data_IF_285489342081
#
_entry.id   IF_285489342081
#
_cell.length_a   1.000
_cell.length_b   1.000
_cell.length_c   1.000
_cell.angle_alpha   90.00
_cell.angle_beta   90.00
_cell.angle_gamma   90.00
#
_symmetry.space_group_name_H-M   'P 1'
#
loop_
_entity.id
_entity.type
_entity.pdbx_description
1 polymer ?
#
# COMPACT_ATOMS: atom_id res chain seq x y z
N UNK A 1 -3.94 12.89 -18.81
CA UNK A 1 -3.15 12.04 -18.64
C UNK A 1 -3.61 11.61 -17.62
N UNK A 2 -4.32 10.46 -17.08
CA UNK A 2 -4.76 9.81 -15.48
C UNK A 2 -3.62 8.85 -15.17
N UNK A 3 -2.84 9.40 -14.09
CA UNK A 3 -2.24 8.79 -13.14
C UNK A 3 -2.71 7.58 -12.65
N UNK A 4 -3.64 7.27 -12.04
CA UNK A 4 -4.17 6.44 -11.55
C UNK A 4 -4.43 5.01 -12.21
N UNK A 5 -3.10 4.00 -12.63
CA UNK A 5 -3.68 3.24 -12.83
C UNK A 5 -4.25 1.97 -12.48
N UNK A 6 -4.63 1.15 -12.93
CA UNK A 6 -5.99 0.05 -13.20
C UNK A 6 -5.55 -1.20 -13.56
N UNK A 7 -5.39 -2.37 -12.78
CA UNK A 7 -5.09 -3.76 -13.45
C UNK A 7 -5.57 -5.11 -12.74
N UNK A 8 -6.36 -5.72 -13.31
CA UNK A 8 -6.88 -6.92 -12.89
C UNK A 8 -7.04 -7.65 -13.86
N UNK A 9 -6.37 -8.86 -13.56
CA UNK A 9 -6.62 -10.05 -13.88
C UNK A 9 -6.33 -11.78 -13.16
N UNK A 10 -7.07 -12.80 -13.13
CA UNK A 10 -7.11 -14.23 -12.73
C UNK A 10 -5.67 -14.42 -11.86
N UNK A 11 -4.66 -14.16 -11.81
CA UNK A 11 -3.76 -14.12 -10.86
C UNK A 11 -3.68 -12.87 -9.42
N UNK A 12 -4.02 -11.72 -9.77
CA UNK A 12 -4.26 -11.10 -9.15
C UNK A 12 -5.80 -11.36 -7.92
N UNK A 13 -6.82 -12.15 -8.68
CA UNK A 13 -7.65 -12.75 -7.71
C UNK A 13 -7.15 -13.96 -7.05
N UNK A 14 -6.42 -14.76 -7.61
CA UNK A 14 -6.01 -15.77 -6.92
C UNK A 14 -4.93 -15.54 -5.79
N UNK A 15 -4.13 -14.02 -5.77
CA UNK A 15 -3.00 -13.56 -4.83
C UNK A 15 -4.45 -12.98 -4.17
N UNK A 16 -5.08 -12.30 -4.28
CA UNK A 16 -6.73 -11.76 -3.31
C UNK A 16 -7.35 -12.87 -2.22
N UNK A 17 -6.98 -13.69 -2.94
CA UNK A 17 -8.01 -15.50 -2.36
C UNK A 17 -7.17 -15.74 -1.26
N UNK A 18 -5.82 -15.85 -1.22
CA UNK A 18 -4.27 -16.09 -0.31
C UNK A 18 -4.45 -15.00 0.85
N UNK A 19 -4.37 -13.84 0.33
CA UNK A 19 -4.14 -12.57 1.42
C UNK A 19 -5.85 -12.60 2.48
N UNK A 20 -6.91 -13.22 1.83
CA UNK A 20 -7.70 -13.25 2.79
C UNK A 20 -7.64 -14.29 3.68
N UNK A 21 -7.17 -15.87 2.64
CA UNK A 21 -7.22 -16.79 3.76
C UNK A 21 -5.88 -16.77 4.93
N UNK A 22 -5.13 -16.14 4.40
CA UNK A 22 -3.90 -15.74 5.39
C UNK A 22 -4.40 -15.11 6.28
N UNK A 23 -4.63 -14.09 5.88
CA UNK A 23 -4.90 -12.92 7.21
C UNK A 23 -6.44 -13.21 8.28
N UNK A 24 -7.61 -14.34 7.96
CA UNK A 24 -8.06 -15.02 8.28
C UNK A 24 -7.63 -16.04 9.81
N UNK A 25 -6.32 -17.14 9.22
CA UNK A 25 -5.81 -17.79 9.58
C UNK A 25 -4.45 -17.20 10.98
N UNK A 26 -3.98 -16.10 10.27
CA UNK A 26 -3.26 -15.61 11.21
C UNK A 26 -3.58 -14.38 12.25
N UNK A 27 -4.25 -14.26 13.18
CA UNK A 27 -4.52 -13.97 13.85
C UNK A 27 -3.25 -13.69 14.80
N UNK A 28 -2.41 -14.18 15.18
CA UNK A 28 -1.61 -13.80 15.85
C UNK A 28 -0.58 -12.74 15.46
N UNK A 29 -0.45 -12.26 14.08
CA UNK A 29 0.20 -10.98 13.78
C UNK A 29 -0.90 -9.72 13.73
N UNK A 30 -2.25 -10.25 13.45
CA UNK A 30 -3.11 -8.67 13.78
C UNK A 30 -3.02 -7.78 14.58
N UNK A 31 -2.88 -6.48 14.60
CA UNK A 31 -2.69 -5.45 15.41
C UNK A 31 -3.78 -4.29 14.83
N UNK A 32 -4.34 -3.22 16.01
CA UNK A 32 -4.62 -2.07 15.66
C UNK A 32 -4.16 -1.21 14.58
N UNK A 33 -4.41 -0.99 13.42
CA UNK A 33 -3.76 -0.21 12.39
C UNK A 33 -3.18 1.45 12.77
N UNK A 34 -3.03 1.64 12.73
CA UNK A 34 -2.00 3.02 13.28
C UNK A 34 -1.91 4.02 11.80
N UNK A 35 -2.23 5.21 11.91
CA UNK A 35 -2.12 6.38 11.08
C UNK A 35 -1.27 7.29 11.73
N UNK A 36 -0.12 7.91 11.19
CA UNK A 36 0.66 8.50 11.61
C UNK A 36 0.45 9.81 11.24
N UNK A 37 0.75 10.88 12.31
CA UNK A 37 0.16 12.58 11.89
C UNK A 37 -1.58 12.36 12.20
N UNK A 38 -1.54 12.17 13.11
CA UNK A 38 -3.41 11.70 14.04
C UNK A 38 -3.20 13.33 14.92
N UNK A 39 -3.98 13.95 14.53
CA UNK A 39 -3.83 15.81 14.59
C UNK A 39 -5.41 15.51 16.42
N UNK A 40 -4.92 14.77 17.10
CA UNK A 40 -5.51 14.82 18.05
C UNK A 40 -7.28 14.98 18.06
N UNK A 41 -7.85 14.85 16.74
CA UNK A 41 -9.29 15.04 17.07
C UNK A 41 -9.76 13.96 18.05
N UNK A 42 -11.55 14.32 18.40
CA UNK A 42 -12.15 13.02 19.17
C UNK A 42 -11.88 11.41 18.51
N UNK A 43 -12.43 11.62 17.19
CA UNK A 43 -12.67 10.63 16.17
C UNK A 43 -11.10 10.16 16.11
N UNK A 44 -10.56 8.92 15.59
CA UNK A 44 -9.34 8.00 15.37
C UNK A 44 -9.35 8.42 13.35
N UNK A 45 -8.48 9.37 13.14
CA UNK A 45 -8.33 9.23 11.60
C UNK A 45 -8.44 7.88 10.29
N UNK A 46 -8.15 6.89 11.48
CA UNK A 46 -7.89 5.72 10.67
C UNK A 46 -8.76 4.80 11.88
N UNK A 47 -9.16 3.79 11.48
CA UNK A 47 -10.03 2.11 12.14
C UNK A 47 -9.60 1.01 11.51
N UNK A 48 -9.22 0.36 11.71
CA UNK A 48 -8.46 -0.76 10.76
C UNK A 48 -7.59 -2.04 11.93
N UNK A 49 -8.00 -3.11 11.36
CA UNK A 49 -7.08 -4.52 11.92
C UNK A 49 -5.97 -4.25 10.62
N UNK A 50 -4.96 -4.70 11.03
CA UNK A 50 -3.51 -4.33 10.32
C UNK A 50 -2.46 -5.81 10.24
N UNK A 51 -1.73 -6.61 9.45
CA UNK A 51 -0.90 -6.99 9.41
C UNK A 51 0.06 -6.97 8.66
N UNK A 52 1.31 -6.72 9.42
CA UNK A 52 2.41 -5.75 8.68
C UNK A 52 3.61 -7.07 8.42
N UNK A 53 3.73 -6.95 6.85
CA UNK A 53 4.26 -8.01 6.13
C UNK A 53 6.20 -7.15 5.50
N UNK A 54 7.08 -8.18 6.02
CA UNK A 54 8.43 -7.97 5.63
C UNK A 54 8.78 -8.62 4.86
N UNK A 55 8.56 -8.65 3.56
CA UNK A 55 8.97 -9.59 2.53
C UNK A 55 10.43 -10.28 1.93
N UNK A 56 11.55 -9.55 3.15
CA UNK A 56 12.66 -10.02 3.47
C UNK A 56 12.90 -10.64 4.63
N UNK A 57 11.91 -10.84 5.01
CA UNK A 57 11.85 -11.90 6.65
C UNK A 57 11.69 -13.31 6.18
N UNK A 58 12.44 -14.24 6.41
CA UNK A 58 12.19 -15.76 6.44
C UNK A 58 12.27 -16.57 7.63
N UNK A 59 12.05 -15.40 8.94
CA UNK A 59 11.36 -16.09 9.77
C UNK A 59 10.21 -17.06 10.13
N UNK A 60 8.85 -16.27 9.20
CA UNK A 60 7.90 -16.89 9.04
C UNK A 60 7.72 -17.37 7.13
N UNK A 61 7.88 -18.44 6.81
CA UNK A 61 7.69 -18.67 5.58
C UNK A 61 6.64 -18.71 4.42
N UNK A 62 5.29 -18.84 5.85
CA UNK A 62 4.18 -18.67 4.97
C UNK A 62 3.86 -16.89 4.91
N UNK A 63 4.31 -16.31 5.56
CA UNK A 63 4.27 -14.62 5.74
C UNK A 63 5.04 -14.64 4.37
N UNK A 64 6.74 -15.17 4.13
CA UNK A 64 7.16 -15.07 3.19
C UNK A 64 6.53 -15.31 1.92
N UNK A 65 6.59 -16.63 1.72
CA UNK A 65 5.95 -16.81 0.58
C UNK A 65 4.26 -16.04 0.11
N UNK A 66 3.70 -15.66 1.07
CA UNK A 66 2.52 -14.53 0.08
C UNK A 66 3.24 -13.26 0.38
N UNK A 67 3.74 -13.15 1.08
CA UNK A 67 5.05 -11.87 0.46
C UNK A 67 5.25 -11.83 -1.00
N UNK A 68 6.49 -12.52 -1.47
CA UNK A 68 6.75 -12.86 -2.58
C UNK A 68 5.64 -12.79 -3.88
N UNK A 69 4.46 -13.59 -3.66
CA UNK A 69 3.48 -13.40 -4.51
C UNK A 69 2.86 -12.22 -4.88
N UNK A 70 2.64 -11.52 -3.68
CA UNK A 70 2.40 -9.88 -3.89
C UNK A 70 3.10 -9.08 -4.26
N UNK A 71 4.21 -9.11 -4.30
CA UNK A 71 5.35 -8.18 -4.67
C UNK A 71 5.55 -8.48 -6.12
N UNK A 72 5.77 -9.88 -6.35
CA UNK A 72 5.78 -10.00 -7.93
C UNK A 72 4.78 -9.37 -8.57
N UNK A 73 3.42 -9.20 -8.39
CA UNK A 73 2.18 -8.86 -8.96
C UNK A 73 2.53 -7.41 -8.56
N UNK A 74 2.75 -6.66 -7.86
CA UNK A 74 2.99 -5.17 -7.83
C UNK A 74 4.26 -5.11 -8.43
N UNK A 75 5.14 -5.87 -8.69
CA UNK A 75 6.59 -5.64 -9.91
C UNK A 75 5.87 -5.25 -11.13
N UNK A 76 5.22 -6.54 -11.61
CA UNK A 76 4.92 -6.23 -13.00
C UNK A 76 3.67 -5.58 -13.31
N UNK A 77 2.96 -5.00 -12.39
CA UNK A 77 1.65 -3.67 -12.49
C UNK A 77 2.60 -2.29 -12.86
N UNK A 78 3.82 -2.46 -11.75
CA UNK A 78 5.11 -0.96 -12.14
C UNK A 78 5.38 -0.84 -13.64
N UNK A 79 5.78 -2.28 -14.00
CA UNK A 79 6.64 -2.54 -14.84
C UNK A 79 5.10 -1.80 -16.12
N UNK A 80 4.74 -2.32 -15.91
CA UNK A 80 2.93 -1.94 -16.95
C UNK A 80 3.11 -0.59 -16.80
N UNK A 81 3.38 0.01 -15.74
CA UNK A 81 2.65 1.60 -15.13
C UNK A 81 3.71 2.46 -16.15
N UNK A 82 5.01 2.07 -16.18
CA UNK A 82 6.10 3.00 -16.71
C UNK A 82 6.25 2.65 -17.95
N UNK A 83 5.48 1.47 -18.59
CA UNK A 83 5.38 1.48 -19.96
C UNK A 83 4.66 2.32 -20.70
N UNK A 84 3.23 2.56 -20.27
CA UNK A 84 2.14 3.16 -20.48
C UNK A 84 2.27 4.70 -20.01
N UNK A 85 2.94 4.94 -18.95
CA UNK A 85 3.53 6.07 -18.67
C UNK A 85 5.85 6.72 -19.11
N UNK A 86 5.53 6.68 -20.44
CA UNK A 86 7.13 7.16 -20.39
C UNK A 86 8.07 8.12 -19.69
N UNK A 87 7.06 8.95 -19.88
CA UNK A 87 7.76 10.37 -19.30
C UNK A 87 7.89 10.29 -17.75
N UNK A 88 6.86 9.79 -17.14
CA UNK A 88 7.00 9.52 -15.89
C UNK A 88 8.40 8.90 -15.23
N UNK A 89 8.69 7.45 -15.98
CA UNK A 89 10.43 7.01 -15.77
C UNK A 89 11.38 7.86 -16.34
N UNK A 90 11.14 8.71 -17.24
CA UNK A 90 12.19 9.76 -17.62
C UNK A 90 12.51 10.95 -16.71
N UNK A 91 11.72 10.90 -16.17
CA UNK A 91 12.17 12.33 -14.64
C UNK A 91 12.44 11.67 -13.61
N UNK A 92 13.05 10.83 -13.55
CA UNK A 92 13.72 10.02 -12.47
C UNK A 92 14.55 9.03 -13.20
N UNK A 93 15.79 9.51 -13.83
CA UNK A 93 16.29 8.68 -14.30
C UNK A 93 17.59 8.17 -14.44
N UNK A 94 18.27 8.94 -13.02
CA UNK A 94 18.93 8.27 -12.22
C UNK A 94 18.43 7.72 -11.27
N UNK A 95 17.30 7.09 -10.55
CA UNK A 95 16.82 6.48 -9.37
C UNK A 95 16.31 5.52 -9.72
N UNK A 96 16.76 4.26 -9.11
CA UNK A 96 16.05 3.36 -9.19
C UNK A 96 14.56 2.96 -8.50
N UNK A 97 13.40 3.06 -9.58
CA UNK A 97 11.92 2.28 -8.99
C UNK A 97 12.14 1.10 -8.88
N UNK A 98 11.57 0.89 -7.10
CA UNK A 98 11.22 -0.23 -6.82
C UNK A 98 9.79 -0.46 -5.70
N UNK A 99 9.38 -1.56 -5.39
CA UNK A 99 8.32 -1.99 -4.92
C UNK A 99 8.77 -2.25 -3.41
N UNK A 100 8.96 -1.22 -2.38
CA UNK A 100 8.80 -1.52 -1.15
C UNK A 100 8.90 -3.19 -0.63
N UNK A 101 10.12 -3.88 0.22
CA UNK A 101 9.55 -5.03 0.59
C UNK A 101 8.90 -4.97 2.10
N UNK A 102 8.61 -3.76 2.45
CA UNK A 102 7.55 -3.61 3.58
C UNK A 102 6.10 -3.39 2.86
N UNK A 103 5.58 -3.72 3.82
CA UNK A 103 3.28 -3.28 2.88
C UNK A 103 2.73 -4.16 4.61
N UNK A 104 1.62 -3.56 4.17
CA UNK A 104 0.39 -4.18 4.94
C UNK A 104 -0.94 -4.76 4.32
N UNK A 105 -1.26 -5.44 4.84
CA UNK A 105 -2.41 -6.17 4.97
C UNK A 105 -3.80 -5.20 5.85
N UNK A 106 -4.70 -4.92 5.47
CA UNK A 106 -5.50 -4.18 6.32
C UNK A 106 -6.84 -4.62 6.16
N UNK A 107 -7.58 -4.74 7.16
CA UNK A 107 -9.00 -5.34 7.38
C UNK A 107 -10.08 -4.11 7.86
N UNK A 108 -10.64 -3.73 7.07
CA UNK A 108 -11.46 -2.74 7.52
C UNK A 108 -13.02 -2.94 8.06
N UNK A 109 -13.39 -3.37 8.87
CA UNK A 109 -14.95 -3.94 9.32
C UNK A 109 -16.04 -3.10 9.19
N UNK A 110 -17.23 -3.18 9.25
CA UNK A 110 -18.56 -1.98 8.59
C UNK A 110 -18.44 -0.81 9.61
N UNK A 111 -18.17 -0.02 9.15
CA UNK A 111 -18.02 1.65 9.78
C UNK A 111 -16.50 1.67 10.22
N UNK A 112 -15.54 0.98 9.64
CA UNK A 112 -14.69 1.06 9.57
C UNK A 112 -13.63 2.14 8.35
N UNK A 113 -12.54 2.60 8.33
CA UNK A 113 -12.18 3.44 7.23
C UNK A 113 -10.75 3.91 7.68
N UNK A 114 -9.85 4.59 6.56
CA UNK A 114 -9.12 5.46 6.57
C UNK A 114 -9.75 6.67 6.11
N UNK A 115 -10.59 7.58 7.50
CA UNK A 115 -11.35 8.95 7.05
C UNK A 115 -10.84 9.96 6.33
N UNK A 116 -9.41 10.06 7.17
CA UNK A 116 -8.90 11.47 6.82
C UNK A 116 -8.29 11.72 5.20
N UNK A 117 -8.34 12.81 4.97
CA UNK A 117 -7.81 13.24 3.79
C UNK A 117 -6.22 13.09 3.87
N UNK A 118 -5.55 12.36 2.50
CA UNK A 118 -4.11 12.66 3.22
C UNK A 118 -3.32 12.22 1.93
N UNK A 119 -2.36 12.47 1.78
CA UNK A 119 -1.58 11.58 0.69
C UNK A 119 -0.04 10.92 1.50
N UNK A 120 0.36 9.76 0.93
CA UNK A 120 0.98 9.15 1.24
C UNK A 120 3.16 9.63 1.12
N UNK A 121 3.22 10.97 0.68
CA UNK A 121 4.32 10.98 0.83
C UNK A 121 5.11 11.45 2.09
N UNK A 122 5.81 10.73 2.48
CA UNK A 122 6.87 11.11 3.73
C UNK A 122 7.72 12.48 3.58
N UNK A 123 7.75 12.97 4.24
CA UNK A 123 9.19 14.27 4.18
C UNK A 123 9.80 14.09 5.65
N UNK A 124 11.13 13.19 5.19
CA UNK A 124 11.49 13.18 6.13
C UNK A 124 12.57 14.02 6.54
N UNK A 125 12.76 14.92 8.15
CA UNK A 125 13.73 15.46 8.45
C UNK A 125 15.18 14.89 8.34
N UNK A 126 15.40 13.36 8.36
CA UNK A 126 16.56 12.66 8.67
C UNK A 126 17.15 13.20 6.86
N UNK A 127 18.14 13.75 7.09
CA UNK A 127 18.59 13.85 5.38
C UNK A 127 19.55 12.30 5.62
N UNK A 128 19.26 11.08 6.16
CA UNK A 128 19.78 9.93 5.88
C UNK A 128 18.83 8.87 5.05
N UNK A 129 17.63 9.30 5.23
CA UNK A 129 16.36 8.59 4.06
C UNK A 129 17.05 8.65 2.72
N UNK A 130 17.73 7.97 2.04
CA UNK A 130 17.78 7.67 0.92
C UNK A 130 16.95 7.47 -0.42
N UNK A 131 15.60 7.18 0.27
CA UNK A 131 14.13 7.00 -0.72
C UNK A 131 13.61 7.32 -0.22
N UNK A 132 12.38 8.16 -1.69
CA UNK A 132 10.93 8.34 -1.30
C UNK A 132 9.79 8.14 -1.75
N UNK A 133 8.79 7.97 -1.59
CA UNK A 133 7.50 7.53 -1.71
C UNK A 133 7.22 8.02 -3.32
N UNK A 134 6.92 7.18 -3.78
CA UNK A 134 7.12 8.12 -5.13
C UNK A 134 5.58 7.89 -6.21
N UNK A 135 5.49 6.39 -5.36
CA UNK A 135 3.86 5.82 -5.92
C UNK A 135 3.40 5.30 -4.67
N UNK A 136 1.93 4.91 -4.57
CA UNK A 136 1.42 4.34 -3.52
C UNK A 136 0.48 2.71 -4.55
N UNK A 137 0.54 2.09 -3.73
CA UNK A 137 -0.34 0.76 -4.26
C UNK A 137 -1.31 0.22 -3.43
N UNK A 138 -2.27 -0.16 -4.27
CA UNK A 138 -4.00 -1.13 -3.38
C UNK A 138 -4.18 -2.09 -4.43
N UNK A 139 -4.43 -3.22 -3.75
CA UNK A 139 -4.89 -4.09 -4.13
C UNK A 139 -5.68 -4.45 -2.98
N UNK A 140 -7.41 -4.80 -3.91
CA UNK A 140 -8.21 -4.41 -3.52
C UNK A 140 -8.74 -6.29 -3.46
N UNK A 141 -8.75 -6.88 -1.91
CA UNK A 141 -8.54 -8.53 -1.80
C UNK A 141 -10.44 -8.94 -1.89
N UNK A 142 -10.90 -8.41 -2.06
CA UNK A 142 -12.54 -8.65 -1.96
C UNK A 142 -13.23 -7.05 -3.11
N UNK A 143 -14.44 -7.79 -2.95
CA UNK A 143 -15.41 -6.48 -3.70
C UNK A 143 -16.46 -6.42 -3.05
N UNK A 144 -16.73 -5.06 -2.57
CA UNK A 144 -17.88 -4.31 -1.68
C UNK A 144 -18.21 -3.39 -2.39
N UNK A 145 -19.22 -3.25 -2.58
CA UNK A 145 -20.05 -1.93 -2.97
C UNK A 145 -20.06 -1.01 -2.46
N UNK A 146 -19.85 0.58 -2.89
CA UNK A 146 -19.92 1.49 -2.55
C UNK A 146 -18.38 1.81 -1.60
N UNK A 147 -17.65 0.93 -1.14
CA UNK A 147 -16.57 1.10 -0.74
C UNK A 147 -14.85 1.15 -1.71
N UNK A 148 -14.00 1.71 -1.61
CA UNK A 148 -13.36 1.17 -2.11
C UNK A 148 -12.04 2.86 -1.15
N UNK A 149 -11.79 3.77 -2.72
CA UNK A 149 -10.34 4.68 -2.87
C UNK A 149 -11.48 5.81 -3.27
N UNK A 150 -11.20 7.18 -2.36
CA UNK A 150 -11.54 8.88 -2.73
C UNK A 150 -10.81 8.92 -3.11
N UNK A 151 -10.08 9.94 -4.25
CA UNK A 151 -9.47 10.74 -4.70
C UNK A 151 -10.04 12.57 -4.79
N UNK A 152 -9.28 13.00 -4.20
CA UNK A 152 -9.76 14.43 -4.01
C UNK A 152 -9.63 15.58 -5.37
N UNK A 153 -8.68 15.72 -5.65
CA UNK A 153 -8.83 16.35 -6.57
C UNK A 153 -9.15 16.13 -8.35
N UNK A 154 -9.16 14.52 -8.54
CA UNK A 154 -9.79 13.92 -9.79
C UNK A 154 -11.17 13.55 -9.20
N UNK A 155 -11.53 14.09 -8.48
CA UNK A 155 -13.28 13.63 -7.75
C UNK A 155 -13.32 12.54 -8.82
N UNK A 156 -12.63 11.32 -8.41
CA UNK A 156 -12.88 10.37 -8.47
C UNK A 156 -12.80 9.04 -7.20
N UNK A 157 -13.71 8.02 -7.62
CA UNK A 157 -14.08 7.22 -6.84
C UNK A 157 -13.78 5.50 -7.41
N UNK A 158 -12.66 5.18 -6.80
CA UNK A 158 -11.77 3.87 -7.42
C UNK A 158 -12.57 2.75 -6.41
N UNK A 159 -13.82 1.82 -6.98
CA UNK A 159 -14.45 0.94 -6.39
C UNK A 159 -13.73 -0.10 -5.75
N UNK A 160 -13.86 -1.23 -4.53
CA UNK A 160 -13.06 -2.07 -3.87
C UNK A 160 -13.69 -3.18 -4.82
N UNK A 161 -12.79 -3.53 -6.35
CA UNK A 161 -13.07 -4.98 -6.61
C UNK A 161 -11.85 -5.99 -6.38
N UNK A 162 -12.67 -7.05 -5.98
CA UNK A 162 -11.55 -8.38 -6.00
C UNK A 162 -10.72 -8.87 -6.93
N UNK A 163 -9.40 -8.73 -6.93
CA UNK A 163 -8.09 -8.61 -7.37
C UNK A 163 -7.92 -7.48 -8.49
N UNK A 164 -8.28 -6.40 -8.34
CA UNK A 164 -8.17 -5.26 -8.72
C UNK A 164 -7.03 -4.40 -7.75
N UNK A 165 -5.69 -4.07 -8.28
CA UNK A 165 -4.37 -3.54 -8.37
C UNK A 165 -4.79 -2.14 -8.83
N UNK A 166 -3.88 -0.84 -7.93
CA UNK A 166 -4.55 0.14 -8.48
C UNK A 166 -3.24 0.89 -7.89
N UNK A 167 -2.44 1.64 -9.06
CA UNK A 167 -0.85 1.87 -8.55
C UNK A 167 -1.13 3.74 -9.43
N UNK A 168 -0.98 4.70 -8.06
CA UNK A 168 -1.27 6.11 -8.13
C UNK A 168 -0.29 6.86 -7.81
N UNK A 169 -0.10 7.95 -8.03
CA UNK A 169 1.32 9.35 -7.36
C UNK A 169 1.23 8.94 -5.69
N UNK A 170 1.95 9.19 -4.79
CA UNK A 170 2.06 9.57 -3.50
C UNK A 170 1.92 10.72 -2.78
N UNK A 171 2.01 11.88 -3.55
CA UNK A 171 2.24 13.22 -3.41
C UNK A 171 1.01 13.57 -2.92
N UNK A 172 0.76 15.04 -3.06
CA UNK A 172 0.09 15.65 -2.47
C UNK A 172 -1.12 16.25 -3.56
N UNK A 173 -0.16 15.74 -4.83
CA UNK A 173 -1.69 15.75 -6.08
C UNK A 173 -2.63 15.04 -6.48
N UNK A 174 -2.75 13.76 -4.93
CA UNK A 174 -3.74 12.40 -5.58
C UNK A 174 -3.84 12.64 -3.77
N UNK A 175 -4.38 13.36 -3.57
CA UNK A 175 -5.13 13.25 -1.80
C UNK A 175 -5.89 12.27 -1.69
N UNK A 176 -5.62 11.69 -1.13
CA UNK A 176 -7.16 10.49 -0.97
C UNK A 176 -7.82 9.92 0.65
N UNK A 177 -8.31 9.20 0.61
CA UNK A 177 -9.12 8.26 1.66
C UNK A 177 -9.90 7.29 1.09
N UNK A 178 -10.29 6.42 2.47
CA UNK A 178 -11.15 5.19 2.26
C UNK A 178 -12.21 5.23 2.46
N UNK A 179 -13.05 5.24 1.42
CA UNK A 179 -14.82 4.99 1.92
C UNK A 179 -15.02 4.16 2.75
N UNK A 180 -15.80 4.71 3.24
CA UNK A 180 -16.19 3.43 4.95
C UNK A 180 -17.53 3.00 4.13
N UNK A 181 -17.79 1.59 4.52
CA UNK A 181 -18.93 0.65 4.00
C UNK A 181 -19.48 0.31 5.17
N UNK A 182 -20.70 0.24 5.56
CA UNK A 182 -21.85 0.59 6.93
C UNK A 182 -21.88 -0.84 7.48
N UNK A 183 -21.82 -2.14 5.89
CA UNK A 183 -22.38 -3.42 5.78
C UNK A 183 -21.20 -4.50 6.15
N UNK A 184 -20.16 -4.20 4.92
CA UNK A 184 -19.07 -5.04 4.68
C UNK A 184 -17.78 -4.46 4.95
N UNK A 185 -16.74 -5.60 5.50
CA UNK A 185 -15.61 -5.28 5.04
C UNK A 185 -15.16 -5.49 3.98
N UNK A 186 -14.12 -4.58 4.59
CA UNK A 186 -12.80 -4.64 3.09
C UNK A 186 -11.50 -5.06 3.26
N UNK A 187 -11.15 -6.08 2.08
CA UNK A 187 -9.51 -6.11 3.14
C UNK A 187 -9.10 -5.55 1.99
N UNK A 188 -7.70 -5.01 2.17
CA UNK A 188 -7.01 -4.39 0.76
C UNK A 188 -5.67 -5.03 1.10
N UNK A 189 -4.61 -5.47 0.40
CA UNK A 189 -2.77 -5.35 0.58
C UNK A 189 -2.44 -3.69 0.02
N UNK A 190 -1.59 -3.17 0.62
CA UNK A 190 -1.09 -1.82 0.31
C UNK A 190 0.06 -1.31 0.89
N UNK A 191 0.54 -0.85 -0.09
CA UNK A 191 2.15 -0.23 0.13
C UNK A 191 2.32 1.21 -0.85
N UNK A 192 3.98 1.08 -1.20
CA UNK A 192 4.86 1.81 -1.59
C UNK A 192 5.84 1.35 -2.17
N UNK A 193 6.01 2.01 -3.88
CA UNK A 193 7.02 2.27 -4.70
C UNK A 193 7.85 3.60 -4.41
N UNK A 194 9.03 3.12 -4.28
CA UNK A 194 9.75 4.54 -4.03
C UNK A 194 10.69 4.40 -4.90
N UNK A 195 11.73 5.65 -5.18
CA UNK A 195 12.76 6.12 -5.93
C UNK A 195 13.86 6.14 -4.89
N UNK A 196 15.17 5.77 -5.49
CA UNK A 196 16.41 5.75 -4.13
C UNK A 196 17.13 4.52 -4.29
N UNK A 197 18.14 4.34 -3.27
CA UNK A 197 19.45 3.62 -3.52
C UNK A 197 18.92 2.48 -2.92
N UNK A 198 17.76 1.52 -3.81
CA UNK A 198 17.12 0.23 -3.30
C UNK A 198 18.19 -0.61 -1.98
N UNK A 199 19.08 -0.50 -2.73
CA UNK A 199 20.41 -1.53 -2.28
C UNK A 199 20.39 -1.65 -0.89
N UNK A 200 20.79 -0.04 -0.47
CA UNK A 200 21.47 0.52 0.71
C UNK A 200 19.61 0.27 2.06
N UNK A 201 19.00 0.39 0.97
CA UNK A 201 17.66 0.75 1.82
C UNK A 201 17.55 -1.18 2.46
N UNK A 202 17.74 -1.94 1.36
CA UNK A 202 17.44 -3.35 1.95
C UNK A 202 18.36 -4.18 2.75
N UNK A 203 19.90 -3.57 2.82
CA UNK A 203 20.97 -3.93 3.76
C UNK A 203 20.26 -2.95 5.40
N UNK A 204 20.06 -2.00 5.15
CA UNK A 204 19.56 -1.52 6.74
C UNK A 204 18.19 -2.31 7.15
N UNK A 205 17.25 -2.83 6.35
CA UNK A 205 15.83 -3.47 7.28
C UNK A 205 16.85 -5.03 7.32
N UNK A 206 18.33 -5.20 6.65
CA UNK A 206 18.17 -6.69 6.98
C UNK A 206 19.42 -6.71 8.54
N UNK A 207 19.79 -5.60 8.48
CA UNK A 207 20.74 -5.33 10.10
C UNK A 207 19.43 -4.96 11.22
N UNK A 208 17.98 -5.19 11.04
CA UNK A 208 17.38 -4.88 12.16
C UNK A 208 17.24 -3.05 12.46
N UNK A 209 17.88 -2.52 11.47
CA UNK A 209 17.56 -0.79 11.64
C UNK A 209 15.84 -1.18 11.43
N UNK A 210 15.11 -0.89 11.89
CA UNK A 210 13.44 -0.47 11.97
C UNK A 210 13.61 0.61 10.93
N UNK A 211 13.40 0.66 9.81
CA UNK A 211 12.80 1.84 9.30
C UNK A 211 11.76 2.79 10.43
N UNK A 212 12.31 3.99 10.78
CA UNK A 212 11.71 4.54 11.42
C UNK A 212 10.08 4.93 11.53
N UNK A 213 9.47 3.98 11.21
CA UNK A 213 8.23 3.97 10.92
C UNK A 213 7.26 4.81 12.58
N UNK A 214 8.57 5.17 13.27
CA UNK A 214 7.76 5.82 14.19
C UNK A 214 8.27 7.17 14.28
N UNK A 215 8.14 7.39 13.84
CA UNK A 215 8.44 9.40 13.40
C UNK A 215 7.39 10.36 12.50
N UNK A 216 6.49 9.79 12.33
CA UNK A 216 5.83 11.05 11.38
C UNK A 216 4.60 10.93 11.25
#
# INVERSE_FOLDING_TARGET
MNLIARYQNAGFEAVSDGVMAFFDRRTDLQRPGVAFGSGGGEEPDKVSTDISLVAIDRSDLDAFALSEVILRGVAAGLDRYLQERPLFRSVCPEQELFVMPIFNLQRYAPGEGFKRWHCDWTISDEATEPVHRVLAWILYCNSVEEAGTEFHWQKHHEPAVRGKLVIFPAGPSHIHRGRVNQTFSKTIATGWINAGARQSYIQRLAKGAEPSLATQ
#
